data_IF_672150541475
#
_entry.id   IF_672150541475
#
_cell.length_a   1.000
_cell.length_b   1.000
_cell.length_c   1.000
_cell.angle_alpha   90.00
_cell.angle_beta   90.00
_cell.angle_gamma   90.00
#
_symmetry.space_group_name_H-M   'P 1'
#
loop_
_entity.id
_entity.type
_entity.pdbx_description
1 polymer ?
#
# COMPACT_ATOMS: atom_id res chain seq x y z
N UNK A 1 -1.36 24.13 17.35
CA UNK A 1 -1.30 25.04 18.72
C UNK A 1 -2.57 25.31 18.27
N UNK A 2 -3.43 26.21 16.92
CA UNK A 2 -4.44 26.52 16.23
C UNK A 2 -5.02 26.27 14.89
N UNK A 3 -5.95 25.74 14.46
CA UNK A 3 -6.63 25.36 13.21
C UNK A 3 -7.91 26.76 13.17
N UNK A 4 -7.33 27.47 11.96
CA UNK A 4 -8.17 28.61 11.40
C UNK A 4 -8.46 29.72 12.66
N UNK A 5 -7.49 29.94 13.50
CA UNK A 5 -7.45 30.92 14.93
C UNK A 5 -8.08 30.13 15.99
N UNK A 6 -8.69 28.80 16.02
CA UNK A 6 -9.38 28.33 16.71
C UNK A 6 -8.08 27.32 17.74
N UNK A 7 -8.34 27.35 18.73
CA UNK A 7 -7.02 26.71 19.50
C UNK A 7 -7.63 25.14 19.76
N UNK A 8 -6.52 24.04 19.73
CA UNK A 8 -6.71 23.11 19.61
C UNK A 8 -6.41 22.22 20.73
N UNK A 9 -5.70 22.80 21.55
CA UNK A 9 -5.71 22.31 23.19
C UNK A 9 -6.95 21.91 23.98
N UNK A 10 -6.82 20.59 24.40
CA UNK A 10 -7.63 19.91 25.41
C UNK A 10 -9.32 19.91 24.55
N UNK A 11 -9.26 19.55 22.75
CA UNK A 11 -9.90 19.43 22.48
C UNK A 11 -9.58 18.01 21.56
N UNK A 12 -10.36 17.06 21.10
CA UNK A 12 -10.42 15.81 20.28
C UNK A 12 -9.93 16.13 19.01
N UNK A 13 -8.95 15.13 18.70
CA UNK A 13 -8.32 14.55 18.14
C UNK A 13 -9.62 14.55 16.70
N UNK A 14 -10.34 14.03 16.68
CA UNK A 14 -10.96 13.86 15.35
C UNK A 14 -11.96 14.95 15.18
N UNK A 15 -12.31 15.90 16.32
CA UNK A 15 -12.70 17.07 15.71
C UNK A 15 -12.00 18.07 15.33
N UNK A 16 -10.65 17.82 15.40
CA UNK A 16 -9.33 18.82 15.01
C UNK A 16 -9.17 18.28 14.03
N UNK A 17 -9.29 17.44 13.64
CA UNK A 17 -9.26 17.05 12.24
C UNK A 17 -10.23 17.08 11.17
N UNK A 18 -11.05 17.11 12.13
CA UNK A 18 -12.30 17.29 10.76
C UNK A 18 -12.33 19.04 10.15
N UNK A 19 -11.80 19.88 11.46
CA UNK A 19 -11.86 21.33 10.90
C UNK A 19 -10.58 21.51 9.86
N UNK A 20 -9.48 20.46 10.10
CA UNK A 20 -8.51 20.67 9.23
C UNK A 20 -9.10 20.53 7.58
N UNK A 21 -9.98 19.20 7.96
CA UNK A 21 -10.70 18.55 6.11
C UNK A 21 -11.42 20.01 5.84
N UNK A 22 -11.54 19.82 4.59
CA UNK A 22 -13.30 20.30 4.13
C UNK A 22 -12.79 20.23 2.49
N UNK A 23 -13.36 20.87 1.86
CA UNK A 23 -14.07 21.05 0.43
C UNK A 23 -12.05 21.58 -0.08
N UNK A 24 -12.03 20.54 -1.43
CA UNK A 24 -11.19 21.02 -2.30
C UNK A 24 -11.02 22.26 -2.65
N UNK A 25 -9.57 22.56 -2.79
CA UNK A 25 -9.76 24.03 -3.14
C UNK A 25 -9.55 25.23 -2.55
N UNK A 26 -10.22 24.68 -1.11
CA UNK A 26 -10.41 25.75 0.32
C UNK A 26 -8.91 26.05 0.86
N UNK A 27 -9.03 26.86 1.53
CA UNK A 27 -7.32 27.34 2.92
C UNK A 27 -7.70 27.09 3.91
N UNK A 28 -7.28 26.41 4.61
CA UNK A 28 -7.06 26.11 5.85
C UNK A 28 -5.68 26.87 6.52
N UNK A 29 -5.67 27.59 7.65
CA UNK A 29 -4.75 28.06 8.64
C UNK A 29 -4.16 27.45 9.60
N UNK A 30 -3.14 26.99 9.58
CA UNK A 30 -2.33 26.07 10.12
C UNK A 30 -1.46 26.87 11.49
N UNK A 31 -1.68 27.07 12.78
CA UNK A 31 -0.95 27.87 13.91
C UNK A 31 0.24 26.59 14.12
N UNK A 32 0.81 26.43 14.05
CA UNK A 32 1.79 25.26 14.13
C UNK A 32 3.11 25.96 14.94
N UNK A 33 3.13 24.97 16.01
CA UNK A 33 4.78 25.29 17.50
C UNK A 33 6.04 24.90 17.03
N UNK A 34 6.77 25.43 16.98
CA UNK A 34 8.37 24.95 16.75
C UNK A 34 8.97 25.45 17.61
N UNK A 35 9.80 24.69 18.96
CA UNK A 35 10.30 25.31 19.71
C UNK A 35 9.40 26.10 20.59
N UNK A 36 9.54 27.53 20.80
CA UNK A 36 9.22 28.70 21.26
C UNK A 36 8.10 29.58 20.52
N UNK A 37 8.85 29.40 19.17
CA UNK A 37 8.04 30.62 18.10
C UNK A 37 6.92 29.58 17.64
N UNK A 38 5.52 30.38 17.38
CA UNK A 38 4.31 30.05 16.83
C UNK A 38 4.58 30.62 15.46
N UNK A 39 4.14 29.81 14.27
CA UNK A 39 3.81 30.39 12.75
C UNK A 39 2.40 29.63 12.46
N UNK A 40 2.16 31.11 11.31
CA UNK A 40 0.47 30.43 10.74
C UNK A 40 1.43 30.65 9.57
N UNK A 41 0.52 29.27 9.10
CA UNK A 41 0.94 28.09 7.62
C UNK A 41 -0.25 28.08 6.89
N UNK A 42 -0.50 28.83 5.89
CA UNK A 42 -2.22 28.78 5.42
C UNK A 42 -1.91 27.51 4.25
N UNK A 43 -3.05 26.72 4.02
CA UNK A 43 -2.74 25.29 3.30
C UNK A 43 -3.91 25.24 2.57
N UNK A 44 -3.57 24.94 1.31
CA UNK A 44 -4.74 24.63 0.21
C UNK A 44 -4.75 23.39 0.44
N UNK A 45 -6.23 23.02 0.60
CA UNK A 45 -7.07 21.68 0.63
C UNK A 45 -6.84 20.88 -1.05
N UNK A 46 -6.74 19.92 -0.72
CA UNK A 46 -6.47 19.07 -2.31
C UNK A 46 -6.40 17.58 -1.47
N UNK A 47 -6.65 16.64 -2.35
CA UNK A 47 -6.89 15.31 -2.80
C UNK A 47 -5.02 14.85 -1.99
N UNK A 48 -4.69 13.94 -1.16
CA UNK A 48 -3.76 13.84 -0.83
C UNK A 48 -3.83 11.97 -0.87
N UNK A 49 -3.06 12.06 -2.08
CA UNK A 49 -2.50 10.39 -2.32
C UNK A 49 -1.54 10.42 -1.83
N UNK A 50 -1.37 9.06 -0.41
CA UNK A 50 -0.47 9.13 -0.21
C UNK A 50 0.54 7.53 -0.14
N UNK A 51 1.48 7.96 -0.96
CA UNK A 51 2.23 7.29 -2.04
C UNK A 51 2.23 5.70 -1.22
N UNK A 52 2.16 4.89 -1.55
CA UNK A 52 2.57 3.18 -0.79
C UNK A 52 3.68 2.51 -1.35
N UNK A 53 3.89 3.08 -2.54
CA UNK A 53 4.94 1.93 -2.73
C UNK A 53 6.24 3.60 -3.22
N UNK A 54 7.69 3.00 -2.82
CA UNK A 54 8.77 3.58 -2.48
C UNK A 54 10.07 2.56 -3.02
N UNK A 55 10.51 2.89 -3.94
CA UNK A 55 11.78 2.46 -4.14
C UNK A 55 13.16 3.21 -4.96
N UNK A 56 14.32 1.94 -4.59
CA UNK A 56 15.61 2.56 -4.77
C UNK A 56 16.61 1.67 -5.81
N UNK A 57 17.72 1.59 -6.21
CA UNK A 57 18.66 0.95 -6.31
C UNK A 57 19.61 0.42 -4.98
N UNK A 58 20.26 -0.86 -4.63
CA UNK A 58 21.03 -0.82 -3.37
C UNK A 58 22.53 -0.05 -3.92
N UNK A 59 23.21 0.74 -3.23
CA UNK A 59 24.42 1.80 -3.60
C UNK A 59 25.23 0.60 -3.90
N UNK A 60 26.10 0.93 -5.05
CA UNK A 60 26.95 -0.34 -5.69
C UNK A 60 26.69 -1.86 -6.23
N UNK A 61 25.07 -2.08 -5.94
CA UNK A 61 24.63 -3.55 -6.62
C UNK A 61 23.33 -3.00 -8.08
N UNK A 62 23.57 -4.13 -8.46
CA UNK A 62 22.31 -4.48 -9.39
C UNK A 62 20.67 -4.69 -8.65
N UNK A 63 21.10 -4.13 -7.10
CA UNK A 63 19.28 -4.95 -6.64
C UNK A 63 18.79 -3.52 -6.65
N UNK A 64 17.69 -4.00 -7.04
CA UNK A 64 16.49 -2.67 -7.01
C UNK A 64 15.35 -3.10 -5.54
N UNK A 65 15.45 -2.54 -4.87
CA UNK A 65 14.87 -2.32 -3.17
C UNK A 65 13.38 -1.52 -3.08
N UNK A 66 11.89 -2.06 -2.99
CA UNK A 66 10.88 -1.46 -3.30
C UNK A 66 10.54 -2.15 -2.45
N UNK A 67 9.59 -0.90 -1.28
CA UNK A 67 9.01 -1.19 -0.60
C UNK A 67 7.58 -0.70 -0.86
N UNK A 68 6.40 -1.89 -0.16
CA UNK A 68 5.08 -1.17 0.05
C UNK A 68 4.48 -1.60 1.37
N UNK A 69 3.64 -0.16 1.50
CA UNK A 69 3.40 0.12 2.89
C UNK A 69 2.03 -0.41 3.19
N UNK A 70 1.11 -0.68 2.16
CA UNK A 70 0.13 -0.95 2.22
C UNK A 70 -0.53 -1.42 0.89
N UNK A 71 -1.50 -2.12 0.12
CA UNK A 71 -2.39 -2.16 -0.72
C UNK A 71 -3.85 -0.88 -0.82
N UNK A 72 -3.23 0.05 -1.52
CA UNK A 72 -4.43 1.00 -1.53
C UNK A 72 -4.69 1.37 -3.34
N UNK A 73 -5.56 2.12 -3.51
CA UNK A 73 -5.95 2.09 -4.77
C UNK A 73 -4.76 3.08 -5.59
N UNK A 74 -4.56 2.55 -6.81
CA UNK A 74 -3.08 3.18 -7.11
C UNK A 74 -1.62 2.12 -7.02
N UNK A 75 -1.70 1.44 -5.90
CA UNK A 75 -0.34 0.85 -5.11
C UNK A 75 -0.12 0.32 -6.52
N UNK A 76 -0.69 -0.82 -7.46
CA UNK A 76 -0.43 -1.25 -8.63
C UNK A 76 0.61 -0.71 -9.36
N UNK A 77 -0.09 0.48 -9.97
CA UNK A 77 0.12 1.32 -10.95
C UNK A 77 1.49 2.39 -9.90
N UNK A 78 1.77 2.41 -8.88
CA UNK A 78 2.86 2.97 -8.23
C UNK A 78 3.64 2.04 -8.20
N UNK A 79 3.51 1.03 -8.26
CA UNK A 79 4.93 -0.78 -8.28
C UNK A 79 5.34 -0.47 -9.46
N UNK A 80 4.66 -0.31 -10.65
CA UNK A 80 4.95 -0.69 -11.73
C UNK A 80 5.75 0.63 -12.06
N UNK A 81 5.47 1.44 -11.82
CA UNK A 81 6.37 2.85 -12.08
C UNK A 81 7.77 2.30 -11.47
N UNK A 82 7.82 2.43 -10.06
CA UNK A 82 8.94 2.23 -9.80
C UNK A 82 9.72 0.99 -9.85
N UNK A 83 9.16 -0.15 -10.47
CA UNK A 83 9.69 -1.05 -10.88
C UNK A 83 10.40 -0.97 -12.27
N UNK A 84 9.93 -0.52 -13.37
CA UNK A 84 9.91 0.02 -14.77
C UNK A 84 11.60 1.16 -14.52
N UNK A 85 11.26 2.11 -13.68
CA UNK A 85 12.21 3.11 -13.08
C UNK A 85 13.71 2.47 -12.65
N UNK A 86 13.33 1.55 -12.11
CA UNK A 86 14.61 0.43 -11.07
C UNK A 86 14.94 -0.18 -12.88
N UNK A 87 14.46 -0.70 -13.36
CA UNK A 87 14.94 -1.39 -14.59
C UNK A 87 15.33 -0.89 -15.33
N UNK A 88 15.36 0.59 -15.89
CA UNK A 88 16.20 1.70 -16.32
C UNK A 88 17.64 1.83 -15.91
N UNK A 89 17.36 2.05 -14.59
CA UNK A 89 18.60 1.95 -13.88
C UNK A 89 19.85 0.44 -13.74
N UNK A 90 19.82 -0.51 -14.42
CA UNK A 90 20.20 -1.52 -14.68
C UNK A 90 20.02 -2.25 -13.35
N UNK A 91 18.42 -2.61 -13.12
CA UNK A 91 18.22 -3.56 -11.77
C UNK A 91 18.27 -4.97 -12.58
N UNK A 92 19.06 -5.95 -11.54
CA UNK A 92 18.64 -7.19 -12.37
C UNK A 92 18.31 -8.04 -11.58
N UNK A 93 18.08 -7.56 -10.49
CA UNK A 93 17.86 -8.49 -8.87
C UNK A 93 16.52 -7.58 -7.88
N UNK A 94 15.68 -8.01 -7.62
CA UNK A 94 14.60 -7.48 -6.75
C UNK A 94 14.54 -7.65 -5.57
N UNK A 95 14.57 -6.84 -4.45
CA UNK A 95 13.75 -6.91 -2.95
C UNK A 95 12.43 -6.22 -2.79
N UNK A 96 11.47 -7.02 -2.82
CA UNK A 96 10.36 -6.46 -2.06
C UNK A 96 10.18 -6.52 -0.35
N UNK A 97 9.81 -5.46 -0.24
CA UNK A 97 9.40 -5.25 1.70
C UNK A 97 8.33 -4.91 1.58
N UNK A 98 7.39 -5.99 1.83
CA UNK A 98 6.18 -6.53 2.92
C UNK A 98 5.90 -6.00 4.36
N UNK A 99 7.33 -6.01 5.17
CA UNK A 99 7.48 -5.96 6.36
C UNK A 99 6.36 -4.18 7.25
N UNK A 100 5.53 -4.87 8.23
CA UNK A 100 4.48 -3.96 8.69
C UNK A 100 2.98 -3.46 7.41
N UNK A 101 3.46 -4.42 6.37
CA UNK A 101 1.90 -3.86 5.46
C UNK A 101 1.01 -4.75 5.94
N UNK A 102 -0.38 -4.15 6.31
CA UNK A 102 -1.61 -4.49 6.52
C UNK A 102 -1.89 -5.29 5.94
N UNK A 103 -1.98 -5.65 4.26
CA UNK A 103 -2.40 -5.77 3.49
C UNK A 103 -3.34 -4.44 2.66
N UNK A 104 -4.33 -4.94 2.17
CA UNK A 104 -5.41 -3.77 1.47
C UNK A 104 -6.12 -4.04 0.73
N UNK A 105 -5.93 -3.56 -0.84
CA UNK A 105 -7.14 -4.28 -1.66
C UNK A 105 -6.38 -5.14 -2.52
N UNK A 106 -7.05 -6.61 -2.75
CA UNK A 106 -6.72 -7.98 -3.70
C UNK A 106 -6.42 -7.03 -4.93
N UNK A 107 -6.92 -6.85 -5.24
CA UNK A 107 -7.15 -6.44 -6.82
C UNK A 107 -5.48 -5.69 -7.53
N UNK A 108 -4.94 -4.81 -5.94
CA UNK A 108 -3.86 -3.99 -5.95
C UNK A 108 -2.22 -5.40 -5.56
N UNK A 109 -2.97 -5.73 -5.36
CA UNK A 109 -1.56 -7.12 -4.82
C UNK A 109 -1.54 -7.93 -6.51
N UNK A 110 -2.81 -8.51 -6.22
CA UNK A 110 -3.21 -9.04 -8.03
C UNK A 110 -2.11 -8.03 -9.05
N UNK A 111 -2.08 -6.95 -9.10
CA UNK A 111 -1.63 -6.25 -10.70
C UNK A 111 -0.12 -5.79 -9.84
N UNK A 112 0.67 -5.83 -8.97
CA UNK A 112 1.70 -6.53 -8.17
C UNK A 112 1.95 -7.21 -8.98
N UNK A 113 1.85 -8.76 -8.57
CA UNK A 113 1.97 -9.92 -9.06
C UNK A 113 2.10 -10.00 -10.46
N UNK A 114 1.63 -9.33 -11.10
CA UNK A 114 1.87 -9.31 -12.82
C UNK A 114 3.59 -9.40 -12.95
N UNK A 115 4.09 -8.52 -12.47
CA UNK A 115 5.84 -8.33 -12.22
C UNK A 115 6.28 -9.13 -11.79
N UNK A 116 6.17 -10.23 -10.79
CA UNK A 116 6.29 -11.27 -9.92
C UNK A 116 6.55 -12.26 -10.20
N UNK A 117 5.38 -12.73 -10.51
CA UNK A 117 5.06 -14.08 -10.80
C UNK A 117 4.80 -14.61 -12.24
N UNK A 118 4.99 -15.95 -12.19
CA UNK A 118 4.76 -16.51 -13.80
C UNK A 118 3.80 -16.45 -14.61
N UNK A 119 3.83 -16.19 -15.73
CA UNK A 119 2.28 -15.73 -16.60
C UNK A 119 1.73 -17.29 -16.30
N UNK A 120 -0.27 -17.13 -15.87
CA UNK A 120 -1.05 -18.34 -15.79
C UNK A 120 -0.49 -18.46 -14.36
N UNK A 121 -0.49 -17.81 -13.74
CA UNK A 121 -0.10 -18.14 -11.95
C UNK A 121 -1.37 -17.70 -11.09
N UNK A 122 -2.20 -18.16 -10.71
CA UNK A 122 -3.37 -18.14 -9.60
C UNK A 122 -2.82 -17.11 -7.85
N UNK A 123 -2.91 -16.10 -8.17
CA UNK A 123 -3.13 -15.32 -7.66
C UNK A 123 -3.52 -15.45 -6.05
N UNK A 124 -5.11 -15.14 -6.60
CA UNK A 124 -6.05 -15.37 -5.16
C UNK A 124 -7.46 -16.08 -6.01
N UNK A 125 -8.01 -17.13 -5.36
CA UNK A 125 -9.17 -17.65 -5.56
C UNK A 125 -9.91 -17.71 -3.78
N UNK A 126 -11.27 -17.09 -3.97
CA UNK A 126 -11.69 -17.39 -3.36
C UNK A 126 -13.40 -17.26 -3.59
N UNK A 127 -14.37 -17.60 -2.54
CA UNK A 127 -15.43 -17.92 -3.21
C UNK A 127 -16.24 -17.20 -1.83
N UNK A 128 -17.34 -16.22 -2.68
CA UNK A 128 -18.33 -15.36 -2.23
C UNK A 128 -19.29 -16.68 -1.74
N UNK A 129 -20.05 -15.53 -0.49
CA UNK A 129 -21.51 -16.49 0.33
C UNK A 129 -22.58 -16.91 -0.29
N UNK A 130 -22.45 -15.98 -1.76
CA UNK A 130 -23.58 -16.73 -2.84
C UNK A 130 -23.15 -17.58 -3.64
N UNK A 131 -21.74 -18.60 -2.94
CA UNK A 131 -21.14 -19.32 -4.26
C UNK A 131 -20.47 -18.58 -5.56
N UNK A 132 -20.51 -17.97 -5.48
CA UNK A 132 -19.63 -17.11 -6.89
C UNK A 132 -18.08 -17.28 -6.33
N UNK A 133 -17.67 -17.67 -7.33
CA UNK A 133 -15.66 -17.79 -6.90
C UNK A 133 -15.42 -16.17 -8.16
N UNK A 134 -14.16 -15.83 -7.21
CA UNK A 134 -13.32 -15.12 -7.95
C UNK A 134 -11.65 -15.31 -8.31
N UNK A 135 -11.33 -15.13 -9.43
CA UNK A 135 -10.41 -15.49 -9.36
C UNK A 135 -9.53 -14.84 -10.00
N UNK A 136 -8.38 -14.24 -9.35
CA UNK A 136 -6.91 -13.55 -10.14
C UNK A 136 -6.31 -14.28 -10.52
N UNK A 137 -5.90 -14.23 -11.85
CA UNK A 137 -4.56 -14.73 -12.40
C UNK A 137 -3.81 -13.78 -13.44
N UNK A 138 -2.21 -14.47 -13.07
CA UNK A 138 -0.96 -13.09 -13.91
C UNK A 138 -1.42 -13.67 -15.71
N UNK A 139 -1.07 -12.40 -16.02
CA UNK A 139 -1.51 -12.76 -17.72
C UNK A 139 0.28 -12.29 -18.14
N UNK A 140 1.01 -11.46 -17.37
CA UNK A 140 2.26 -10.80 -17.97
C UNK A 140 3.40 -12.18 -18.46
N UNK A 141 3.93 -12.15 -19.40
CA UNK A 141 5.26 -12.93 -19.96
C UNK A 141 6.62 -12.36 -19.30
N UNK A 142 6.50 -11.40 -19.18
CA UNK A 142 7.81 -10.83 -19.46
C UNK A 142 9.01 -11.60 -18.11
N UNK A 143 10.01 -11.61 -18.62
CA UNK A 143 11.40 -12.09 -17.74
C UNK A 143 11.58 -11.71 -16.76
N UNK A 144 11.23 -12.58 -15.33
CA UNK A 144 11.18 -12.59 -14.21
C UNK A 144 12.76 -12.57 -13.45
N UNK A 145 12.86 -11.79 -12.96
CA UNK A 145 14.10 -11.55 -12.12
C UNK A 145 14.25 -12.07 -10.98
N UNK A 146 15.36 -12.39 -10.24
CA UNK A 146 15.95 -13.00 -9.23
C UNK A 146 14.92 -12.08 -7.88
N UNK A 147 14.61 -12.42 -7.33
CA UNK A 147 13.43 -11.65 -6.29
C UNK A 147 13.22 -12.55 -5.06
N UNK A 148 13.63 -11.95 -3.82
CA UNK A 148 13.52 -12.11 -2.28
C UNK A 148 12.08 -10.94 -1.91
N UNK A 149 11.55 -11.29 -1.11
CA UNK A 149 10.28 -10.77 -0.14
C UNK A 149 9.91 -10.97 1.10
N UNK A 150 10.63 -9.64 1.68
CA UNK A 150 10.89 -9.19 3.00
C UNK A 150 9.44 -9.23 4.03
N UNK A 151 8.98 -10.33 4.79
CA UNK A 151 8.01 -10.25 5.40
C UNK A 151 8.26 -10.04 7.22
N UNK A 152 6.92 -9.75 7.68
CA UNK A 152 7.22 -9.89 9.16
C UNK A 152 5.96 -10.39 10.07
N UNK A 153 5.69 -10.31 11.11
CA UNK A 153 4.70 -10.61 12.15
C UNK A 153 3.54 -10.28 11.60
N UNK A 154 3.27 -8.27 11.22
CA UNK A 154 2.87 -7.65 10.81
C UNK A 154 2.15 -7.37 9.11
N UNK A 155 2.76 -8.35 8.37
CA UNK A 155 2.27 -8.69 7.18
C UNK A 155 1.26 -9.34 7.13
N UNK A 156 -0.32 -8.53 6.01
CA UNK A 156 -1.16 -9.48 6.34
C UNK A 156 -1.77 -9.29 5.23
N UNK A 157 -3.14 -10.11 4.82
CA UNK A 157 -4.31 -10.64 3.98
C UNK A 157 -3.52 -10.16 3.08
N UNK A 158 -3.72 -9.31 1.91
CA UNK A 158 -3.24 -9.24 0.49
C UNK A 158 -1.56 -9.38 0.74
N UNK A 159 -0.47 -8.76 1.63
CA UNK A 159 0.69 -8.90 1.49
C UNK A 159 0.74 -10.42 1.71
N UNK A 160 0.52 -11.33 2.99
CA UNK A 160 0.12 -12.60 2.50
C UNK A 160 -0.24 -13.05 1.34
N UNK A 161 -1.62 -12.69 0.84
CA UNK A 161 -1.54 -13.53 -0.83
C UNK A 161 -0.39 -13.15 -1.57
N UNK A 162 0.15 -12.24 -1.92
CA UNK A 162 1.60 -12.04 -2.53
C UNK A 162 2.54 -12.87 -2.47
N UNK A 163 3.43 -13.09 -0.67
CA UNK A 163 3.78 -13.64 -0.26
C UNK A 163 3.57 -14.91 -0.60
N UNK A 164 2.72 -15.60 -0.19
CA UNK A 164 2.37 -17.00 -0.64
C UNK A 164 2.34 -16.97 -1.82
N UNK A 165 2.14 -16.28 -2.95
CA UNK A 165 2.53 -16.86 -4.46
C UNK A 165 3.31 -17.27 -4.92
N UNK A 166 4.58 -16.27 -4.56
CA UNK A 166 5.75 -16.07 -4.44
C UNK A 166 6.49 -17.28 -3.80
N UNK A 167 6.07 -18.01 -2.70
CA UNK A 167 6.94 -18.78 -1.89
C UNK A 167 5.99 -20.45 -2.76
N UNK A 168 4.21 -19.91 -3.24
CA UNK A 168 3.70 -21.50 -3.91
C UNK A 168 4.42 -21.74 -5.49
N UNK A 169 4.55 -20.68 -6.23
CA UNK A 169 4.94 -20.25 -7.83
C UNK A 169 6.51 -20.90 -7.95
N UNK A 170 7.25 -20.71 -6.32
CA UNK A 170 8.61 -20.88 -6.87
C UNK A 170 8.99 -19.58 -7.38
N UNK A 171 8.63 -18.49 -7.55
CA UNK A 171 9.36 -17.39 -7.74
C UNK A 171 10.34 -16.20 -7.49
N UNK A 172 10.63 -16.65 -6.19
CA UNK A 172 11.46 -16.04 -5.37
C UNK A 172 11.37 -16.61 -3.60
N UNK A 173 12.49 -16.07 -3.32
CA UNK A 173 12.77 -16.34 -1.73
C UNK A 173 11.73 -15.59 -0.59
N UNK A 174 11.71 -16.16 0.20
CA UNK A 174 10.61 -15.60 1.33
C UNK A 174 11.59 -15.10 2.28
N UNK A 175 12.10 -14.09 3.06
CA UNK A 175 12.65 -13.59 4.02
C UNK A 175 12.21 -13.16 5.52
N UNK A 176 12.07 -13.46 6.79
CA UNK A 176 11.59 -12.78 7.39
C UNK A 176 10.92 -14.21 8.47
N UNK A 177 10.00 -13.13 9.18
CA UNK A 177 9.57 -14.08 10.15
C UNK A 177 8.12 -14.64 10.25
N UNK A 178 7.55 -15.46 11.01
CA UNK A 178 5.85 -15.55 10.20
C UNK A 178 4.90 -14.39 10.29
N UNK A 179 4.22 -14.73 9.18
CA UNK A 179 2.81 -13.21 9.01
C UNK A 179 1.98 -13.47 9.51
N UNK A 180 1.23 -13.07 10.07
CA UNK A 180 -0.55 -12.36 10.72
C UNK A 180 -1.09 -13.52 10.70
N UNK A 181 -1.40 -14.25 9.63
CA UNK A 181 -2.23 -15.52 9.17
C UNK A 181 -3.53 -15.18 9.03
N UNK A 182 -3.99 -14.05 8.37
CA UNK A 182 -5.32 -13.46 7.92
C UNK A 182 -5.93 -13.96 6.60
N UNK A 183 -6.40 -15.17 6.93
CA UNK A 183 -6.98 -16.27 5.86
C UNK A 183 -8.72 -15.73 5.05
N UNK A 184 -8.69 -14.91 5.12
CA UNK A 184 -10.06 -13.46 5.14
C UNK A 184 -10.41 -12.73 4.05
N UNK A 185 -11.37 -12.70 2.74
CA UNK A 185 -11.17 -11.35 2.44
C UNK A 185 -12.81 -10.98 2.47
N UNK A 186 -12.66 -9.78 3.35
CA UNK A 186 -13.19 -8.75 3.86
C UNK A 186 -14.10 -8.48 2.77
N UNK A 187 -15.54 -8.07 1.86
CA UNK A 187 -16.38 -6.94 1.18
C UNK A 187 -16.29 -5.98 2.07
N UNK A 188 -16.60 -4.47 1.78
CA UNK A 188 -17.19 -3.58 1.81
C UNK A 188 -18.32 -2.79 1.30
N UNK A 189 -19.43 -3.12 2.17
CA UNK A 189 -20.64 -2.79 1.42
C UNK A 189 -21.34 -1.40 1.74
N UNK A 190 -21.65 -0.30 1.06
CA UNK A 190 -22.88 0.66 1.74
C UNK A 190 -23.96 0.09 2.17
N UNK A 191 -24.45 0.92 3.24
CA UNK A 191 -25.68 0.76 3.57
C UNK A 191 -26.12 1.91 4.09
N UNK A 192 -27.19 2.55 2.86
CA UNK A 192 -28.06 3.88 2.93
C UNK A 192 -26.55 4.77 3.03
N UNK A 193 -27.09 6.00 3.28
CA UNK A 193 -25.92 7.31 2.71
C UNK A 193 -24.65 7.21 3.47
N UNK A 194 -24.98 7.29 4.82
CA UNK A 194 -23.78 7.10 6.32
C UNK A 194 -23.21 6.17 6.79
N UNK A 195 -23.13 4.77 5.97
CA UNK A 195 -23.23 3.58 6.89
C UNK A 195 -22.45 2.29 5.92
N UNK A 196 -21.49 1.68 6.57
CA UNK A 196 -20.76 0.61 5.36
C UNK A 196 -20.86 -0.70 6.50
N UNK A 197 -21.21 -1.81 6.08
CA UNK A 197 -21.14 -3.19 6.13
C UNK A 197 -20.11 -3.68 6.08
N UNK A 198 -18.91 -4.16 7.21
CA UNK A 198 -18.08 -4.72 6.09
C UNK A 198 -18.18 -6.75 6.72
#
# INVERSE_FOLDING_TARGET
>A
VAVDGNLTIGRDLAEVSEDIRGEIGTSVTLTIKRGDEAQDIAVVRSDITMKTVAGKMVDGTDIGYIRISSFSTGTGDEFAKEYEKLRAQGMERLIVDLRNNPGGLVDQAARVAEYLLPAGSTVVSYTQKNGKNEVFTTSSADDKIPLAVLVNENSASAAEILSGDVQDTHAGVIVGTKTYGKGTVQGVYPVGTDAVVK
#
